data_IF_931434578223
#
_entry.id   IF_931434578223
#
_cell.length_a   1.000
_cell.length_b   1.000
_cell.length_c   1.000
_cell.angle_alpha   90.00
_cell.angle_beta   90.00
_cell.angle_gamma   90.00
#
_symmetry.space_group_name_H-M   'P 1'
#
loop_
_entity.id
_entity.type
_entity.pdbx_description
1 polymer ?
#
# COMPACT_ATOMS: atom_id res chain seq x y z
N UNK A 1 0.66 12.71 -32.56
CA UNK A 1 0.43 13.28 -30.70
C UNK A 1 -1.35 13.34 -30.79
N UNK A 2 -1.52 12.06 -30.30
CA UNK A 2 -2.63 11.82 -29.72
C UNK A 2 -3.65 12.44 -28.44
N UNK A 3 -3.20 13.37 -28.20
CA UNK A 3 -3.81 14.13 -27.13
C UNK A 3 -3.70 13.15 -25.87
N UNK A 4 -2.92 12.84 -25.28
CA UNK A 4 -2.32 11.75 -24.30
C UNK A 4 -1.24 11.96 -23.56
N UNK A 5 -1.32 12.02 -22.05
CA UNK A 5 -0.33 12.26 -21.13
C UNK A 5 0.53 10.68 -20.83
N UNK A 6 1.32 10.15 -21.21
CA UNK A 6 1.84 8.90 -20.96
C UNK A 6 2.33 8.77 -19.75
N UNK A 7 1.86 8.04 -18.89
CA UNK A 7 2.10 7.62 -17.87
C UNK A 7 3.34 6.11 -17.63
N UNK A 8 3.85 6.33 -16.97
CA UNK A 8 5.34 4.98 -16.28
C UNK A 8 6.01 4.97 -15.48
N UNK A 9 6.01 3.42 -14.78
CA UNK A 9 6.64 3.22 -13.97
C UNK A 9 8.14 3.81 -13.59
N UNK A 10 8.77 4.48 -12.62
CA UNK A 10 10.04 5.12 -12.64
C UNK A 10 10.78 4.70 -10.91
N UNK A 11 11.81 4.97 -10.73
CA UNK A 11 12.45 5.27 -9.70
C UNK A 11 12.14 6.62 -8.98
N UNK A 12 13.35 7.26 -9.87
CA UNK A 12 13.58 8.60 -9.53
C UNK A 12 12.90 10.19 -10.85
N UNK A 13 12.25 8.74 -11.71
CA UNK A 13 12.15 9.94 -12.90
C UNK A 13 12.88 10.50 -13.86
N UNK A 14 14.56 9.57 -13.91
CA UNK A 14 15.64 9.96 -14.11
C UNK A 14 15.77 9.35 -15.45
N UNK A 15 16.23 10.36 -16.54
CA UNK A 15 15.91 10.05 -18.40
C UNK A 15 14.78 10.43 -18.92
N UNK A 16 13.71 10.50 -18.18
CA UNK A 16 11.96 10.59 -18.79
C UNK A 16 11.95 12.17 -18.84
N UNK A 17 11.23 12.86 -19.69
CA UNK A 17 10.80 14.02 -20.14
C UNK A 17 9.76 14.24 -19.04
N UNK A 18 9.90 15.38 -18.15
CA UNK A 18 8.42 16.00 -17.04
C UNK A 18 7.16 16.00 -17.62
N UNK A 19 7.18 15.95 -18.78
CA UNK A 19 5.39 15.82 -19.25
C UNK A 19 5.36 14.10 -18.92
N UNK A 20 5.63 13.52 -18.79
CA UNK A 20 5.24 11.57 -18.59
C UNK A 20 5.16 11.92 -17.02
N UNK A 21 4.04 11.47 -16.44
CA UNK A 21 3.23 10.96 -14.75
C UNK A 21 4.38 9.76 -14.42
N UNK A 22 5.11 9.78 -13.72
CA UNK A 22 6.01 8.91 -12.83
C UNK A 22 4.99 8.22 -11.82
N UNK A 23 4.96 6.93 -11.30
CA UNK A 23 4.42 6.17 -10.43
C UNK A 23 5.79 5.47 -9.65
N UNK A 24 6.19 6.09 -8.34
CA UNK A 24 7.41 6.02 -7.78
C UNK A 24 7.28 4.60 -7.18
N UNK A 25 8.20 3.92 -6.92
CA UNK A 25 7.24 2.48 -6.37
C UNK A 25 8.34 1.58 -5.39
N UNK A 26 9.51 2.20 -5.16
CA UNK A 26 10.60 2.14 -4.21
C UNK A 26 9.95 2.66 -2.55
N UNK A 27 10.88 3.72 -2.36
CA UNK A 27 11.07 4.27 -1.78
C UNK A 27 10.49 5.86 -1.44
N UNK A 28 9.94 6.53 0.01
CA UNK A 28 9.65 7.86 -0.17
C UNK A 28 10.52 8.78 -0.94
N UNK A 29 11.58 8.23 -0.56
CA UNK A 29 12.67 9.48 -1.31
C UNK A 29 12.96 9.54 -2.85
N UNK A 30 12.69 8.46 -3.24
CA UNK A 30 12.23 8.25 -4.96
C UNK A 30 10.98 9.39 -5.12
N UNK A 31 10.41 9.02 -4.72
CA UNK A 31 9.05 10.13 -4.95
C UNK A 31 9.58 11.70 -4.73
N UNK A 32 9.78 12.13 -3.31
CA UNK A 32 10.89 13.47 -3.48
C UNK A 32 11.80 13.88 -4.60
N UNK A 33 12.57 12.63 -4.88
CA UNK A 33 13.05 12.99 -6.14
C UNK A 33 12.66 13.56 -7.15
N UNK A 34 11.63 12.61 -7.76
CA UNK A 34 10.63 12.84 -8.78
C UNK A 34 9.97 14.07 -8.61
N UNK A 35 9.59 14.84 -7.65
CA UNK A 35 8.53 15.87 -7.50
C UNK A 35 9.62 16.69 -8.07
N UNK A 36 10.65 17.02 -7.34
CA UNK A 36 11.57 18.10 -7.05
C UNK A 36 12.71 18.11 -8.79
N UNK A 37 12.10 17.11 -9.56
CA UNK A 37 12.28 17.14 -10.92
C UNK A 37 11.34 17.47 -11.70
N UNK A 38 10.28 18.11 -11.56
CA UNK A 38 9.32 18.83 -11.83
C UNK A 38 8.21 17.89 -12.54
N UNK A 39 7.98 16.43 -11.87
CA UNK A 39 6.90 15.45 -12.08
C UNK A 39 5.74 15.34 -11.75
N UNK A 40 4.71 15.05 -12.88
CA UNK A 40 3.57 14.57 -11.66
C UNK A 40 3.81 13.08 -11.67
N UNK A 41 3.33 13.18 -10.15
CA UNK A 41 3.91 12.23 -9.22
C UNK A 41 2.51 10.96 -8.66
N UNK A 42 2.41 9.92 -8.84
CA UNK A 42 1.39 9.08 -8.14
C UNK A 42 2.57 8.23 -7.36
N UNK A 43 2.19 7.67 -6.09
CA UNK A 43 2.82 7.15 -5.11
C UNK A 43 2.19 5.95 -5.21
N UNK A 44 3.26 4.81 -5.52
CA UNK A 44 2.51 3.36 -5.21
C UNK A 44 3.87 2.81 -4.87
N UNK A 45 4.38 2.92 -3.47
CA UNK A 45 5.00 2.57 -2.83
C UNK A 45 5.08 0.87 -2.48
N UNK A 46 6.01 -0.20 -2.63
CA UNK A 46 5.26 -1.38 -3.11
C UNK A 46 5.43 -1.95 -1.29
N UNK A 47 6.10 -1.91 -0.51
CA UNK A 47 5.88 -1.44 1.49
C UNK A 47 4.98 -1.39 1.43
N UNK A 48 3.43 -0.30 1.37
CA UNK A 48 2.83 -0.12 1.48
C UNK A 48 1.58 0.58 0.82
N UNK A 49 1.52 -0.14 -0.74
CA UNK A 49 0.41 -0.17 -1.59
C UNK A 49 0.35 -1.03 -2.62
N UNK A 50 1.07 -2.24 -2.42
CA UNK A 50 1.48 -3.41 -3.07
C UNK A 50 0.77 -4.33 -2.56
N UNK A 51 -0.67 -4.96 -2.67
CA UNK A 51 -1.55 -5.90 -1.74
C UNK A 51 -0.90 -7.21 -2.41
N UNK A 52 -0.44 -7.43 -3.63
CA UNK A 52 -0.09 -8.90 -3.17
C UNK A 52 1.09 -9.32 -1.83
N UNK A 53 1.33 -9.00 -1.09
CA UNK A 53 2.48 -9.08 -0.08
C UNK A 53 1.36 -9.67 0.95
N UNK A 54 1.92 -10.66 1.56
CA UNK A 54 1.31 -11.50 2.56
C UNK A 54 0.59 -10.71 3.46
N UNK A 55 0.08 -10.64 4.50
CA UNK A 55 -0.70 -10.08 5.08
C UNK A 55 -0.46 -10.15 6.34
N UNK A 56 0.11 -11.47 6.71
CA UNK A 56 0.58 -12.32 8.25
C UNK A 56 1.71 -12.95 8.00
N UNK A 57 2.52 -12.85 8.92
CA UNK A 57 4.03 -14.39 8.82
C UNK A 57 2.86 -15.35 9.64
N UNK A 58 2.08 -15.88 9.70
CA UNK A 58 1.49 -16.72 10.08
C UNK A 58 1.64 -18.01 9.19
N UNK A 59 1.72 -19.45 9.59
CA UNK A 59 2.06 -20.37 8.79
C UNK A 59 1.14 -20.90 7.54
N UNK A 60 0.03 -20.48 8.35
CA UNK A 60 -1.31 -20.80 7.42
C UNK A 60 -1.69 -19.39 6.11
N UNK A 61 -1.17 -18.33 6.44
CA UNK A 61 -1.07 -17.28 5.37
C UNK A 61 -0.94 -17.76 3.63
N UNK A 62 -2.05 -17.83 2.95
CA UNK A 62 -1.75 -17.78 2.17
C UNK A 62 -0.63 -17.81 0.80
N UNK A 63 -0.37 -18.49 -0.44
CA UNK A 63 0.89 -18.00 -1.26
C UNK A 63 0.58 -16.01 -1.70
N UNK A 64 1.36 -15.73 -1.49
CA UNK A 64 1.84 -13.83 -2.05
C UNK A 64 3.34 -13.83 -1.80
N UNK A 65 3.20 -12.58 -2.97
CA UNK A 65 4.81 -12.39 -3.37
C UNK A 65 5.59 -12.63 -1.90
N UNK A 66 6.64 -13.07 -2.01
CA UNK A 66 7.66 -13.31 -0.93
C UNK A 66 8.49 -11.53 -0.69
N UNK A 67 8.04 -11.39 0.35
CA UNK A 67 8.92 -10.52 1.21
C UNK A 67 8.70 -10.17 2.49
N UNK A 68 8.96 -9.08 2.90
CA UNK A 68 7.91 -8.34 4.21
C UNK A 68 6.47 -8.58 3.93
N UNK A 69 5.78 -8.41 5.57
CA UNK A 69 4.44 -8.39 5.29
C UNK A 69 4.39 -7.09 5.40
N UNK A 70 3.30 -6.71 4.66
CA UNK A 70 2.48 -5.85 4.52
C UNK A 70 0.92 -5.81 5.21
N UNK A 71 0.89 -5.35 6.46
CA UNK A 71 -0.31 -5.49 6.82
C UNK A 71 -1.33 -4.50 6.76
N UNK A 72 -2.45 -4.50 7.17
CA UNK A 72 -3.41 -3.60 7.48
C UNK A 72 -2.65 -2.25 8.19
N UNK A 73 -2.48 -1.97 8.94
CA UNK A 73 -1.98 -0.72 9.48
C UNK A 73 -0.07 -0.39 8.70
N UNK A 74 0.45 -0.96 8.09
CA UNK A 74 1.50 -0.71 6.97
C UNK A 74 0.62 -0.18 5.80
N UNK A 75 -0.34 -0.42 5.23
CA UNK A 75 -1.13 0.41 4.32
C UNK A 75 -1.64 1.59 4.93
N UNK A 76 -2.38 1.71 6.10
CA UNK A 76 -3.22 2.63 6.89
C UNK A 76 -1.77 4.21 7.11
N UNK A 77 -0.69 3.15 7.23
CA UNK A 77 0.38 4.39 7.35
C UNK A 77 1.00 4.90 6.35
N UNK A 78 0.62 4.57 5.30
CA UNK A 78 1.18 5.26 3.64
C UNK A 78 1.16 6.36 3.66
N UNK A 79 2.10 7.57 3.54
CA UNK A 79 2.46 8.62 4.07
C UNK A 79 3.39 9.11 2.96
N UNK A 80 2.96 9.21 1.92
CA UNK A 80 3.86 9.93 0.74
C UNK A 80 4.38 11.58 1.04
N UNK A 81 5.51 11.85 0.75
CA UNK A 81 6.27 12.88 0.70
C UNK A 81 5.53 14.57 0.90
N UNK A 82 5.52 14.84 1.47
CA UNK A 82 4.57 16.53 1.79
C UNK A 82 5.60 17.38 1.31
N UNK A 83 6.35 17.12 0.30
CA UNK A 83 7.54 18.30 0.15
C UNK A 83 6.31 19.53 -0.86
N UNK A 84 6.10 20.37 0.02
CA UNK A 84 5.35 21.97 -0.76
C UNK A 84 6.33 23.05 -1.72
N UNK A 85 7.66 22.42 -1.54
CA UNK A 85 8.65 23.07 -2.43
C UNK A 85 8.81 22.18 -3.28
N UNK A 86 8.31 22.02 -4.31
CA UNK A 86 8.63 21.54 -5.64
C UNK A 86 8.16 21.94 -6.76
N UNK A 87 8.84 22.01 -7.72
CA UNK A 87 8.05 22.03 -9.17
C UNK A 87 7.36 21.28 -10.01
N UNK A 88 7.01 19.73 -9.15
CA UNK A 88 5.97 18.68 -9.38
C UNK A 88 5.28 18.77 -8.72
N UNK A 89 3.97 17.40 -8.65
CA UNK A 89 2.46 17.76 -7.97
C UNK A 89 2.65 15.96 -7.91
N UNK A 90 2.38 16.19 -6.69
CA UNK A 90 1.49 14.51 -6.14
C UNK A 90 0.62 14.55 -6.58
N UNK A 91 -0.04 13.50 -7.47
CA UNK A 91 -1.64 13.56 -7.96
C UNK A 91 -2.32 12.13 -6.71
N UNK A 92 -1.65 11.58 -6.16
CA UNK A 92 -2.50 11.04 -5.18
C UNK A 92 -1.35 9.49 -4.53
N UNK A 93 -2.13 8.20 -4.30
CA UNK A 93 -1.63 7.86 -4.09
C UNK A 93 -2.27 6.20 -4.51
N UNK A 94 -1.39 5.18 -4.91
CA UNK A 94 -2.26 3.77 -5.79
C UNK A 94 -1.83 2.24 -5.18
N UNK A 95 -2.70 1.64 -5.19
CA UNK A 95 -2.96 0.10 -4.90
C UNK A 95 -2.62 -0.70 -5.98
N UNK A 96 -1.46 -1.52 -5.95
CA UNK A 96 -1.28 -2.86 -7.12
C UNK A 96 -1.54 -4.05 -6.74
N UNK A 97 -2.25 -5.02 -6.95
CA UNK A 97 -2.20 -6.23 -6.89
C UNK A 97 -2.01 -6.66 -7.93
N UNK A 98 -0.43 -7.30 -7.88
CA UNK A 98 0.09 -8.28 -9.05
C UNK A 98 -0.37 -9.73 -8.61
N UNK A 99 -0.78 -10.55 -9.61
CA UNK A 99 -1.38 -11.71 -9.83
C UNK A 99 -0.86 -12.92 -10.24
N UNK A 100 0.55 -12.71 -10.08
CA UNK A 100 1.52 -13.65 -10.56
C UNK A 100 1.22 -14.72 -9.31
N UNK A 101 1.14 -14.62 -7.93
CA UNK A 101 0.40 -16.07 -7.11
C UNK A 101 -0.47 -15.60 -6.30
N UNK A 102 -1.96 -15.20 -6.98
CA UNK A 102 -2.87 -15.03 -7.02
C UNK A 102 -4.04 -15.71 -7.91
N UNK A 103 -4.07 -17.19 -7.86
CA UNK A 103 -4.96 -17.82 -9.09
C UNK A 103 -6.81 -18.12 -8.41
N UNK A 104 -7.18 -17.26 -7.95
CA UNK A 104 -8.30 -16.93 -7.78
C UNK A 104 -8.94 -15.85 -7.42
N UNK A 105 -10.14 -15.48 -8.21
CA UNK A 105 -10.73 -14.54 -7.15
C UNK A 105 -10.89 -14.30 -6.11
N UNK A 106 -11.23 -15.02 -5.62
CA UNK A 106 -11.13 -15.14 -3.95
C UNK A 106 -9.99 -14.92 -2.90
N UNK A 107 -9.25 -15.04 -3.76
CA UNK A 107 -7.53 -15.16 -3.63
C UNK A 107 -7.36 -13.61 -3.60
N UNK A 108 -7.88 -12.86 -5.06
CA UNK A 108 -7.80 -11.42 -4.73
C UNK A 108 -8.56 -10.70 -3.96
N UNK A 109 -9.85 -11.19 -4.09
CA UNK A 109 -10.46 -10.58 -2.63
C UNK A 109 -9.87 -10.15 -1.02
N UNK A 110 -9.36 -11.88 -0.33
CA UNK A 110 -8.13 -11.96 0.51
C UNK A 110 -7.55 -11.27 0.37
N UNK A 111 -6.59 -10.95 -0.41
CA UNK A 111 -5.51 -10.06 -0.44
C UNK A 111 -5.57 -8.52 -0.64
N UNK A 112 -6.66 -8.25 -1.55
CA UNK A 112 -7.03 -6.69 -1.64
C UNK A 112 -7.72 -6.25 -0.34
N UNK A 113 -8.91 -6.84 0.44
CA UNK A 113 -9.57 -6.43 1.43
C UNK A 113 -9.12 -7.16 2.48
N UNK A 114 -9.16 -6.19 3.86
CA UNK A 114 -9.39 -4.82 4.20
C UNK A 114 -8.15 -3.86 3.79
N UNK A 115 -7.34 -3.95 3.16
CA UNK A 115 -6.23 -3.31 2.88
C UNK A 115 -6.66 -1.86 1.66
N UNK A 116 -7.15 -2.24 1.08
CA UNK A 116 -7.81 -1.72 -0.10
C UNK A 116 -8.77 -0.41 0.33
N UNK A 117 -9.44 -0.95 1.65
CA UNK A 117 -10.13 0.14 2.95
C UNK A 117 -9.00 1.34 3.57
N UNK A 118 -8.11 0.30 4.03
CA UNK A 118 -7.09 1.27 4.36
C UNK A 118 -6.16 2.31 4.11
N UNK A 119 -6.25 1.96 2.37
CA UNK A 119 -5.63 2.60 1.39
C UNK A 119 -6.71 4.17 0.63
N UNK A 120 -7.77 3.11 0.50
CA UNK A 120 -9.05 4.41 0.71
C UNK A 120 -9.36 5.49 1.21
N UNK A 121 -9.09 5.06 2.47
CA UNK A 121 -9.01 5.84 3.63
C UNK A 121 -7.89 6.74 4.19
N UNK A 122 -6.73 6.25 3.49
CA UNK A 122 -5.34 7.27 3.65
C UNK A 122 -5.69 7.88 2.75
N UNK A 123 -6.23 7.67 1.36
CA UNK A 123 -6.24 9.02 -0.18
C UNK A 123 -7.05 9.38 0.32
N UNK A 124 -8.17 9.38 1.01
CA UNK A 124 -9.34 10.69 0.87
C UNK A 124 -9.45 11.16 2.16
N UNK A 125 -9.31 10.57 3.38
CA UNK A 125 -9.26 11.22 5.02
C UNK A 125 -8.08 12.24 4.85
N UNK A 126 -7.87 13.46 5.12
CA UNK A 126 -6.43 14.13 5.42
C UNK A 126 -5.64 14.12 6.20
N UNK A 127 -6.70 13.62 7.42
CA UNK A 127 -5.80 13.50 8.50
C UNK A 127 -5.98 11.76 9.56
N UNK A 128 -5.00 11.00 9.37
CA UNK A 128 -4.86 9.41 9.61
C UNK A 128 -5.21 9.69 10.88
N UNK A 129 -5.96 8.47 11.48
CA UNK A 129 -5.95 8.26 13.37
C UNK A 129 -6.88 7.00 13.09
N UNK A 130 -5.41 6.21 13.36
CA UNK A 130 -5.49 4.09 13.13
C UNK A 130 -6.77 3.41 14.52
N UNK A 131 -7.25 4.23 15.56
CA UNK A 131 -8.49 3.96 16.21
C UNK A 131 -9.69 4.18 15.66
N UNK A 132 -9.55 5.20 14.97
CA UNK A 132 -10.71 5.81 14.55
C UNK A 132 -11.43 4.64 12.87
N UNK A 133 -10.21 4.46 12.44
CA UNK A 133 -10.35 3.73 11.13
C UNK A 133 -10.61 2.18 11.32
N UNK A 134 -10.19 1.91 12.45
CA UNK A 134 -10.58 0.90 12.82
C UNK A 134 -11.33 0.55 13.33
N UNK A 135 -12.01 1.26 14.35
CA UNK A 135 -13.46 1.24 14.48
C UNK A 135 -14.53 1.59 13.44
N UNK A 136 -14.32 2.47 12.20
CA UNK A 136 -15.42 2.46 11.16
C UNK A 136 -15.14 1.06 10.15
N UNK A 137 -13.77 0.34 10.45
CA UNK A 137 -13.41 -1.21 9.19
C UNK A 137 -14.18 -2.20 10.13
N UNK A 138 -14.30 -2.10 11.37
CA UNK A 138 -15.05 -3.44 12.03
C UNK A 138 -16.32 -3.60 12.04
N UNK A 139 -17.50 -2.03 12.15
CA UNK A 139 -18.52 -2.03 11.49
C UNK A 139 -18.35 -2.08 9.61
N UNK A 140 -17.54 -1.63 8.84
CA UNK A 140 -17.37 -2.03 7.79
C UNK A 140 -17.41 -3.61 7.11
N UNK A 141 -16.64 -4.38 7.90
CA UNK A 141 -16.65 -5.82 8.02
C UNK A 141 -18.15 -6.65 7.79
N UNK A 142 -18.75 -6.23 8.23
CA UNK A 142 -20.59 -6.77 7.99
C UNK A 142 -20.85 -5.93 6.39
N UNK A 143 -20.79 -5.25 6.17
CA UNK A 143 -20.99 -5.02 4.46
C UNK A 143 -20.23 -5.94 3.37
N UNK A 144 -18.68 -5.91 3.48
CA UNK A 144 -17.86 -6.90 3.01
C UNK A 144 -18.56 -8.23 2.54
N UNK A 145 -18.67 -8.71 3.73
CA UNK A 145 -19.76 -10.31 4.46
C UNK A 145 -20.66 -10.23 3.60
N UNK A 146 -22.08 -9.12 3.25
CA UNK A 146 -22.84 -9.56 2.72
C UNK A 146 -22.71 -8.95 1.44
N UNK A 147 -21.76 -8.74 1.15
CA UNK A 147 -21.35 -8.18 -0.79
C UNK A 147 -20.45 -9.56 -0.79
N UNK A 148 -20.61 -10.67 -0.14
CA UNK A 148 -19.50 -11.71 -0.22
C UNK A 148 -18.35 -11.51 -0.44
N UNK A 149 -17.55 -10.60 0.17
CA UNK A 149 -16.08 -10.37 -0.25
C UNK A 149 -15.39 -11.13 0.75
N UNK A 150 -14.22 -12.28 0.39
CA UNK A 150 -13.32 -12.80 0.68
C UNK A 150 -12.47 -12.41 1.86
N UNK A 151 -12.18 -10.76 2.43
CA UNK A 151 -11.33 -10.54 2.75
C UNK A 151 -10.41 -11.04 3.89
N UNK A 152 -9.03 -11.13 4.06
CA UNK A 152 -7.97 -11.41 4.71
C UNK A 152 -8.50 -10.92 6.24
N UNK A 153 -7.35 -10.73 7.28
CA UNK A 153 -7.78 -10.26 8.80
C UNK A 153 -8.30 -8.58 9.19
N UNK A 154 -9.10 -8.57 9.34
CA UNK A 154 -9.20 -7.22 10.16
C UNK A 154 -8.50 -6.71 11.18
N UNK A 155 -7.42 -7.49 11.91
CA UNK A 155 -6.53 -7.17 12.85
C UNK A 155 -5.35 -7.84 12.94
N UNK A 156 -4.53 -7.51 11.52
CA UNK A 156 -3.03 -8.38 11.62
C UNK A 156 -2.27 -7.65 12.27
N UNK A 157 -1.41 -8.19 13.72
CA UNK A 157 -0.52 -8.21 13.79
C UNK A 157 0.10 -9.20 15.09
N UNK A 158 1.12 -10.22 15.26
CA UNK A 158 1.99 -10.38 15.96
C UNK A 158 3.42 -11.42 15.96
N UNK A 159 4.13 -11.60 15.86
CA UNK A 159 5.74 -12.40 15.93
C UNK A 159 5.79 -11.94 17.29
N UNK A 160 5.71 -12.90 18.32
CA UNK A 160 6.17 -13.04 19.46
C UNK A 160 8.06 -12.97 19.60
N UNK A 161 7.89 -11.93 20.67
CA UNK A 161 9.71 -11.75 20.78
C UNK A 161 10.13 -12.66 20.96
N UNK A 162 11.26 -13.44 20.20
CA UNK A 162 12.67 -14.70 20.35
C UNK A 162 12.99 -13.95 22.22
N UNK A 163 12.71 -14.91 23.79
CA UNK A 163 13.19 -14.48 24.50
C UNK A 163 14.44 -15.06 24.11
N UNK A 164 15.56 -13.75 24.13
CA UNK A 164 16.81 -13.82 24.24
C UNK A 164 17.16 -15.02 25.56
N UNK A 165 17.03 -16.37 25.90
CA UNK A 165 17.73 -16.57 27.22
C UNK A 165 18.66 -16.75 27.22
N UNK A 166 18.47 -15.64 28.94
CA UNK A 166 19.03 -16.02 30.13
C UNK A 166 17.75 -16.22 31.29
N UNK A 167 17.26 -16.88 31.31
CA UNK A 167 17.01 -17.34 32.66
C UNK A 167 17.99 -17.63 33.66
N UNK A 168 17.53 -17.31 35.11
CA UNK A 168 18.10 -17.69 36.32
C UNK A 168 19.33 -16.93 36.77
N UNK A 169 19.47 -17.00 37.84
CA UNK A 169 18.35 -15.88 39.27
C UNK A 169 19.06 -14.68 39.39
#
# INVERSE_FOLDING_TARGET
ARGRIPTAWAETGEGLPTRITVMTWREAEHTRIALKRGHMVVSAQHRSGYLDYAQTSAACEPPAQPGAVVDLRTVHGHEPPDDRDTSGRLLGMQAHLWTEFVPTAEHVDYLAFPRLCALADRAWHGEPSWPDFRGRLTAHAARLAVLGVRHGPLDPYVPVPHRSGKELP
#
